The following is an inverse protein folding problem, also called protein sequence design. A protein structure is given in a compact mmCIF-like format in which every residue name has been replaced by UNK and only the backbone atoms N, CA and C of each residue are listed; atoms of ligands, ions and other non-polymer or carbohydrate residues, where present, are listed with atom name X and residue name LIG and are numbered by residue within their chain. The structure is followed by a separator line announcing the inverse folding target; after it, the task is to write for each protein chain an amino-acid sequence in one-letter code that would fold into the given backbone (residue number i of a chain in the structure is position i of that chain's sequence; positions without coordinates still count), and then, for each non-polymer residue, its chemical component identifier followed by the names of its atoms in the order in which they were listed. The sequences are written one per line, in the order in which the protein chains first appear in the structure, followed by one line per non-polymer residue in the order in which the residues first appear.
data_IF_660218956227
#
_entry.id   IF_660218956227
#
_cell.length_a   1.000
_cell.length_b   1.000
_cell.length_c   1.000
_cell.angle_alpha   90.00
_cell.angle_beta   90.00
_cell.angle_gamma   90.00
#
_symmetry.space_group_name_H-M   'P 1'
#
loop_
_entity.id
_entity.type
_entity.pdbx_description
1 polymer ?
#
# COMPACT_ATOMS: atom_id res chain seq x y z
N UNK A 1 -2.96 -45.30 2.15
CA UNK A 1 -4.01 -44.90 3.36
C UNK A 1 -3.14 -43.26 4.08
N UNK A 2 -4.44 -42.47 3.07
CA UNK A 2 -3.62 -40.69 3.40
C UNK A 2 -4.89 -40.70 4.79
N UNK A 3 -4.33 -40.74 6.28
CA UNK A 3 -4.40 -40.25 7.66
C UNK A 3 -5.82 -38.89 7.16
N UNK A 4 -6.89 -39.22 7.51
CA UNK A 4 -7.45 -37.92 7.87
C UNK A 4 -7.12 -37.03 8.80
N UNK A 5 -6.58 -36.03 8.46
CA UNK A 5 -6.52 -35.03 9.45
C UNK A 5 -7.30 -34.80 10.23
N UNK A 6 -7.33 -35.06 11.52
CA UNK A 6 -8.32 -34.71 12.35
C UNK A 6 -8.41 -32.99 12.47
N UNK A 7 -9.94 -33.13 12.21
CA UNK A 7 -10.64 -31.10 12.09
C UNK A 7 -9.66 -30.01 12.94
N UNK A 8 -9.76 -30.66 13.85
CA UNK A 8 -9.87 -29.78 15.01
C UNK A 8 -7.94 -29.77 15.78
N UNK A 9 -7.19 -30.14 14.47
CA UNK A 9 -5.20 -29.66 15.18
C UNK A 9 -5.15 -28.70 13.63
N UNK A 10 -4.35 -27.37 14.34
CA UNK A 10 -3.60 -26.46 13.58
C UNK A 10 -2.82 -27.38 12.25
N UNK A 11 -3.27 -26.61 11.04
CA UNK A 11 -1.57 -27.24 10.26
C UNK A 11 -0.12 -26.82 10.78
N UNK A 12 -0.01 -25.69 10.91
CA UNK A 12 0.87 -25.27 12.10
C UNK A 12 0.78 -24.93 13.52
N UNK A 13 1.27 -25.94 14.13
CA UNK A 13 1.47 -25.46 15.53
C UNK A 13 2.83 -25.27 15.78
N UNK A 14 3.12 -24.67 17.35
CA UNK A 14 4.44 -24.22 18.69
C UNK A 14 4.51 -25.48 18.85
N UNK A 15 5.75 -25.94 19.04
CA UNK A 15 6.54 -26.70 19.44
C UNK A 15 6.38 -26.64 21.03
N UNK A 16 5.95 -27.87 21.59
CA UNK A 16 5.89 -28.19 23.29
C UNK A 16 4.39 -28.13 23.65
N UNK A 17 3.70 -27.67 22.31
CA UNK A 17 1.72 -28.31 22.61
C UNK A 17 1.18 -29.28 21.68
N UNK A 18 0.22 -30.28 22.35
CA UNK A 18 -0.22 -31.00 21.56
C UNK A 18 -2.01 -31.24 21.62
N UNK A 19 -2.43 -32.51 21.25
CA UNK A 19 -3.77 -33.02 21.55
C UNK A 19 -4.86 -31.79 20.28
N UNK A 20 -5.98 -32.17 20.44
CA UNK A 20 -6.53 -31.57 19.43
C UNK A 20 -7.46 -30.14 20.18
N UNK A 21 -7.47 -28.84 19.63
CA UNK A 21 -8.44 -28.17 19.92
C UNK A 21 -9.89 -28.51 19.86
N UNK A 22 -10.80 -27.60 20.77
CA UNK A 22 -11.87 -27.60 21.57
C UNK A 22 -12.49 -26.84 20.56
N UNK A 23 -13.58 -27.35 19.83
CA UNK A 23 -14.55 -26.61 19.22
C UNK A 23 -15.68 -26.13 20.27
N UNK A 24 -15.90 -24.55 20.02
CA UNK A 24 -17.28 -24.01 21.06
C UNK A 24 -17.38 -23.12 20.52
N UNK A 25 -18.59 -21.97 21.37
CA UNK A 25 -18.95 -21.15 20.89
C UNK A 25 -18.55 -19.61 21.05
N UNK A 26 -18.93 -19.04 20.34
CA UNK A 26 -17.98 -17.35 21.33
C UNK A 26 -18.35 -17.51 22.29
N UNK A 27 -20.00 -17.26 22.68
CA UNK A 27 -20.95 -16.82 23.43
C UNK A 27 -20.39 -18.15 25.17
N UNK A 28 -20.08 -19.42 25.06
CA UNK A 28 -19.28 -19.93 26.22
C UNK A 28 -18.46 -19.51 26.22
N UNK A 29 -17.63 -19.00 25.76
CA UNK A 29 -15.97 -18.32 26.16
C UNK A 29 -15.59 -16.88 26.58
N UNK A 30 -17.04 -15.95 26.34
CA UNK A 30 -16.70 -14.66 26.55
C UNK A 30 -18.26 -14.46 26.81
N UNK A 31 -18.39 -13.10 27.05
CA UNK A 31 -19.60 -12.01 27.44
C UNK A 31 -19.36 -11.47 26.94
N UNK A 32 -20.95 -11.10 25.93
CA UNK A 32 -21.49 -9.94 24.62
C UNK A 32 -22.26 -9.26 25.26
N UNK A 33 -21.78 -7.91 25.00
CA UNK A 33 -21.97 -6.66 25.26
C UNK A 33 -22.98 -5.82 24.37
N UNK A 34 -23.91 -4.97 24.34
CA UNK A 34 -24.24 -4.06 23.64
C UNK A 34 -23.96 -2.87 23.82
N UNK A 35 -23.39 -1.75 22.54
CA UNK A 35 -23.19 -0.61 22.62
C UNK A 35 -24.79 0.57 22.69
N UNK A 36 -24.21 1.74 23.29
CA UNK A 36 -25.28 2.74 23.74
C UNK A 36 -25.20 3.86 22.74
N UNK A 37 -26.30 4.63 22.63
CA UNK A 37 -25.83 6.49 21.97
C UNK A 37 -25.23 6.66 23.27
N UNK A 38 -24.23 7.77 22.25
CA UNK A 38 -23.37 8.45 22.76
C UNK A 38 -23.39 10.33 23.40
N UNK A 39 -25.02 10.12 22.43
CA UNK A 39 -25.14 11.94 22.30
C UNK A 39 -25.97 12.95 23.71
N UNK A 40 -25.76 11.74 24.84
CA UNK A 40 -26.36 12.67 25.71
C UNK A 40 -25.05 12.92 26.94
N UNK A 41 -23.90 12.49 26.76
CA UNK A 41 -22.34 12.34 26.93
C UNK A 41 -22.20 14.04 26.82
N UNK A 42 -21.30 14.46 27.88
CA UNK A 42 -20.18 14.89 27.78
C UNK A 42 -18.86 14.75 26.92
N UNK A 43 -18.10 16.08 26.67
CA UNK A 43 -16.74 16.09 26.16
C UNK A 43 -15.68 15.41 27.08
N UNK A 44 -14.81 14.53 26.71
CA UNK A 44 -13.71 13.53 27.32
C UNK A 44 -13.13 12.85 26.86
N UNK A 45 -12.40 12.44 27.62
CA UNK A 45 -11.05 11.58 27.00
C UNK A 45 -11.34 9.97 26.58
N UNK A 46 -12.50 9.50 26.82
CA UNK A 46 -12.84 8.33 26.32
C UNK A 46 -13.22 7.88 25.34
N UNK A 47 -12.74 6.69 24.58
CA UNK A 47 -13.02 7.12 22.91
C UNK A 47 -14.24 6.32 22.46
N UNK A 48 -15.04 6.88 22.00
CA UNK A 48 -16.22 6.15 21.51
C UNK A 48 -16.17 5.13 19.83
N UNK A 49 -16.68 4.07 19.96
CA UNK A 49 -16.35 3.18 18.95
C UNK A 49 -17.46 3.38 17.92
N UNK A 50 -17.28 3.20 16.80
CA UNK A 50 -18.30 2.37 15.96
C UNK A 50 -17.77 1.28 14.61
N UNK A 51 -18.49 0.90 13.76
CA UNK A 51 -18.45 0.26 13.13
C UNK A 51 -16.89 0.14 12.11
N UNK A 52 -16.49 1.56 12.27
CA UNK A 52 -15.71 2.13 11.42
C UNK A 52 -14.83 2.46 11.91
N UNK A 53 -14.76 2.51 13.71
CA UNK A 53 -13.22 2.78 14.35
C UNK A 53 -13.81 3.48 15.19
N UNK A 54 -13.25 4.59 15.26
CA UNK A 54 -13.05 5.55 16.53
C UNK A 54 -14.01 6.59 15.91
N UNK A 55 -14.85 7.82 16.33
CA UNK A 55 -15.56 8.68 16.28
C UNK A 55 -15.26 9.94 17.10
N UNK A 56 -15.34 9.78 18.06
CA UNK A 56 -15.38 11.05 19.16
C UNK A 56 -15.22 10.81 20.52
N UNK A 57 -14.82 11.10 21.46
CA UNK A 57 -14.26 11.00 22.71
C UNK A 57 -15.46 12.00 23.63
N UNK A 58 -15.74 11.04 24.78
CA UNK A 58 -16.90 11.59 25.85
C UNK A 58 -16.32 11.02 27.39
N UNK A 59 -17.54 11.92 28.23
CA UNK A 59 -16.74 11.79 29.53
C UNK A 59 -16.89 10.32 30.47
N UNK A 60 -17.71 9.70 30.02
CA UNK A 60 -18.11 8.05 30.44
C UNK A 60 -17.48 7.13 29.50
N UNK A 61 -17.51 5.79 30.27
CA UNK A 61 -17.39 4.59 29.97
C UNK A 61 -17.87 3.74 29.43
N UNK A 62 -18.24 2.55 28.67
CA UNK A 62 -19.41 1.25 29.09
C UNK A 62 -18.59 0.44 29.25
N UNK A 63 -17.17 -0.17 29.07
CA UNK A 63 -16.26 -0.83 29.55
C UNK A 63 -14.85 0.14 30.65
N UNK A 64 -14.66 0.05 31.45
CA UNK A 64 -13.65 0.95 32.35
C UNK A 64 -12.17 -0.01 32.33
N UNK A 65 -12.33 -1.13 32.79
CA UNK A 65 -11.20 -2.03 33.21
C UNK A 65 -10.65 -2.94 32.01
N UNK A 66 -11.98 -3.34 31.30
CA UNK A 66 -11.75 -5.04 30.79
C UNK A 66 -11.89 -4.75 28.99
N UNK A 67 -10.66 -4.95 28.26
CA UNK A 67 -10.56 -5.48 27.05
C UNK A 67 -11.74 -5.99 26.35
N UNK A 68 -11.95 -5.77 24.97
CA UNK A 68 -13.12 -6.29 24.48
C UNK A 68 -12.62 -6.54 22.61
N UNK A 69 -13.37 -7.50 22.14
CA UNK A 69 -13.53 -7.62 20.89
C UNK A 69 -14.99 -6.79 20.32
N UNK A 70 -14.56 -5.25 19.52
CA UNK A 70 -15.82 -4.75 18.76
C UNK A 70 -16.16 -5.45 17.72
N UNK A 71 -17.36 -6.25 17.36
CA UNK A 71 -18.07 -7.09 15.99
C UNK A 71 -19.09 -6.29 16.24
N UNK A 72 -18.94 -5.66 15.02
CA UNK A 72 -20.38 -4.58 14.07
C UNK A 72 -21.60 -5.27 13.85
N UNK A 73 -22.39 -4.66 14.22
CA UNK A 73 -23.90 -5.14 14.40
C UNK A 73 -24.53 -4.77 13.22
N UNK A 74 -24.33 -3.81 12.69
CA UNK A 74 -24.82 -2.94 11.31
C UNK A 74 -23.60 -2.16 10.44
N UNK A 75 -23.91 -2.43 9.29
CA UNK A 75 -22.44 -1.84 8.45
C UNK A 75 -21.34 -2.93 8.32
N UNK A 76 -20.64 -2.38 8.74
CA UNK A 76 -19.48 -3.18 8.82
C UNK A 76 -19.15 -3.82 9.89
N UNK A 77 -19.78 -5.24 9.36
CA UNK A 77 -19.53 -6.14 10.11
C UNK A 77 -17.86 -7.62 9.93
N UNK A 78 -17.60 -7.07 8.54
CA UNK A 78 -16.83 -8.27 8.72
C UNK A 78 -15.60 -7.25 9.25
N UNK A 79 -15.40 -6.36 9.86
CA UNK A 79 -13.59 -5.93 10.75
C UNK A 79 -13.92 -5.95 11.73
N UNK A 80 -13.80 -7.16 12.88
CA UNK A 80 -13.73 -6.87 14.07
C UNK A 80 -12.20 -6.52 14.62
N UNK A 81 -12.03 -5.85 15.67
CA UNK A 81 -11.06 -5.28 15.70
C UNK A 81 -11.22 -5.35 17.87
N UNK A 82 -9.91 -4.70 18.29
CA UNK A 82 -9.66 -4.94 19.56
C UNK A 82 -10.10 -3.29 19.94
N UNK A 83 -10.65 -3.31 21.30
CA UNK A 83 -11.60 -2.46 21.88
C UNK A 83 -10.13 -2.15 23.31
N UNK A 84 -9.72 -1.41 23.57
CA UNK A 84 -8.87 -1.02 24.72
C UNK A 84 -9.67 -0.34 25.68
N UNK A 85 -9.66 -0.98 26.84
CA UNK A 85 -10.11 -0.28 28.35
C UNK A 85 -9.85 1.33 28.45
N UNK A 86 -10.22 2.16 29.08
CA UNK A 86 -11.77 2.62 28.85
C UNK A 86 -12.01 3.07 27.62
N UNK A 87 -13.17 2.53 27.34
CA UNK A 87 -13.96 2.84 26.30
C UNK A 87 -15.62 3.10 25.79
N UNK A 88 -16.08 3.62 24.96
CA UNK A 88 -17.46 3.37 24.77
C UNK A 88 -17.86 3.36 23.07
N UNK A 89 -18.86 2.20 23.34
CA UNK A 89 -19.36 1.55 22.03
C UNK A 89 -20.98 2.41 21.19
N UNK A 90 -21.11 2.55 20.20
CA UNK A 90 -22.27 2.99 19.53
C UNK A 90 -23.18 1.55 19.05
N UNK A 91 -24.50 2.08 19.68
CA UNK A 91 -26.09 0.91 19.25
C UNK A 91 -25.35 0.30 17.94
N UNK A 92 -24.48 0.40 17.00
CA UNK A 92 -23.78 -0.21 16.06
C UNK A 92 -23.14 -1.31 16.07
N UNK A 93 -22.54 -1.79 17.01
CA UNK A 93 -21.30 -1.90 17.43
C UNK A 93 -21.51 -3.03 18.57
N UNK A 94 -21.43 -3.89 18.66
CA UNK A 94 -21.36 -4.78 19.91
C UNK A 94 -19.80 -5.06 20.20
N UNK A 95 -19.74 -5.20 21.32
CA UNK A 95 -18.38 -5.35 22.10
C UNK A 95 -18.76 -6.98 23.41
N UNK A 96 -17.26 -7.74 22.95
CA UNK A 96 -17.24 -8.99 23.47
C UNK A 96 -16.13 -9.18 24.43
N UNK A 97 -16.30 -9.29 25.52
CA UNK A 97 -15.15 -9.72 26.52
C UNK A 97 -14.97 -10.72 26.89
N UNK A 98 -13.63 -11.50 26.53
CA UNK A 98 -13.46 -12.92 26.84
C UNK A 98 -13.44 -13.27 28.38
N UNK A 99 -14.13 -14.40 29.20
CA UNK A 99 -13.78 -14.87 30.68
C UNK A 99 -12.18 -15.03 30.54
N UNK A 100 -11.96 -15.27 31.67
CA UNK A 100 -10.28 -15.74 32.65
C UNK A 100 -10.10 -16.68 31.51
N UNK A 101 -10.52 -17.78 31.18
CA UNK A 101 -9.52 -18.52 30.63
C UNK A 101 -9.31 -18.71 28.92
N UNK A 102 -9.74 -17.53 28.42
CA UNK A 102 -9.69 -17.27 26.95
C UNK A 102 -8.76 -16.03 26.81
N UNK A 103 -8.10 -16.10 26.47
CA UNK A 103 -6.47 -15.00 25.98
C UNK A 103 -7.40 -13.62 25.27
N UNK A 104 -7.33 -12.55 24.78
CA UNK A 104 -7.81 -11.53 24.20
C UNK A 104 -7.16 -11.56 23.08
N UNK A 105 -6.37 -11.77 22.62
CA UNK A 105 -5.15 -11.63 21.35
C UNK A 105 -5.80 -12.78 20.57
N UNK A 106 -5.56 -14.36 21.39
CA UNK A 106 -5.93 -15.46 20.65
C UNK A 106 -7.64 -15.50 20.40
N UNK A 107 -8.57 -14.77 21.17
CA UNK A 107 -10.09 -14.60 20.57
C UNK A 107 -9.95 -13.51 19.35
N UNK A 108 -9.20 -12.85 19.85
CA UNK A 108 -9.76 -11.46 18.12
C UNK A 108 -9.13 -12.19 17.00
N UNK A 109 -7.64 -13.35 17.05
CA UNK A 109 -7.42 -13.85 15.92
C UNK A 109 -8.66 -14.83 15.65
N UNK A 110 -9.07 -15.28 16.72
CA UNK A 110 -10.11 -16.94 16.35
C UNK A 110 -11.31 -15.82 15.43
N UNK A 111 -11.92 -15.08 16.21
CA UNK A 111 -13.28 -13.56 15.90
C UNK A 111 -12.96 -13.45 13.86
N UNK A 112 -11.47 -13.46 14.06
CA UNK A 112 -11.18 -12.94 12.56
C UNK A 112 -10.81 -14.01 11.47
N UNK A 113 -11.25 -15.05 11.95
CA UNK A 113 -11.49 -16.10 11.15
C UNK A 113 -12.94 -16.67 10.87
N UNK A 114 -13.75 -16.49 11.29
CA UNK A 114 -15.67 -16.24 11.85
C UNK A 114 -15.95 -15.10 9.70
N UNK A 115 -15.96 -16.43 9.00
CA UNK A 115 -16.79 -15.52 7.67
C UNK A 115 -18.42 -14.65 8.18
N UNK A 116 -18.27 -14.02 8.99
CA UNK A 116 -19.23 -12.90 9.22
C UNK A 116 -20.47 -12.52 8.39
N UNK A 117 -20.15 -12.18 6.88
CA UNK A 117 -20.61 -12.31 5.61
C UNK A 117 -21.54 -13.22 5.60
N UNK A 118 -21.31 -14.62 5.86
CA UNK A 118 -21.80 -15.90 5.38
C UNK A 118 -23.33 -15.95 6.83
N UNK A 119 -22.95 -15.03 7.77
CA UNK A 119 -24.14 -15.17 9.03
C UNK A 119 -24.54 -14.07 8.93
N UNK A 120 -24.90 -12.94 7.86
CA UNK A 120 -25.35 -11.65 7.69
C UNK A 120 -27.00 -12.36 8.01
N UNK A 121 -27.33 -11.52 8.59
CA UNK A 121 -29.19 -11.61 8.70
C UNK A 121 -30.22 -10.60 7.56
N UNK A 122 -29.29 -10.04 7.18
CA UNK A 122 -30.31 -9.17 6.42
C UNK A 122 -29.83 -8.70 5.02
N UNK A 123 -30.93 -8.80 4.11
CA UNK A 123 -31.59 -8.32 2.75
C UNK A 123 -30.85 -7.31 2.05
N UNK A 124 -30.47 -5.96 3.19
CA UNK A 124 -30.30 -4.47 2.85
C UNK A 124 -28.75 -4.35 3.64
N UNK A 125 -28.39 -3.51 4.42
CA UNK A 125 -27.20 -3.29 5.05
C UNK A 125 -27.11 -4.45 5.87
N UNK A 126 -25.60 -4.91 5.72
CA UNK A 126 -25.23 -6.50 6.71
C UNK A 126 -25.70 -5.89 8.32
N UNK A 127 -26.21 -6.90 8.89
CA UNK A 127 -26.77 -6.94 10.30
C UNK A 127 -26.19 -8.24 10.66
N UNK A 128 -25.69 -8.41 12.41
CA UNK A 128 -25.75 -9.49 12.58
C UNK A 128 -26.88 -9.00 14.23
N UNK A 129 -27.33 -10.39 14.41
CA UNK A 129 -27.81 -10.00 16.10
C UNK A 129 -26.61 -11.11 17.02
N UNK A 130 -27.11 -10.57 18.28
CA UNK A 130 -26.40 -10.97 19.29
C UNK A 130 -26.67 -12.69 19.89
N UNK A 131 -27.47 -13.08 19.26
CA UNK A 131 -27.75 -14.93 19.05
C UNK A 131 -26.55 -15.27 17.95
N UNK A 132 -26.65 -15.08 16.92
CA UNK A 132 -26.14 -15.02 16.08
C UNK A 132 -23.86 -15.03 16.10
N UNK A 133 -24.09 -13.79 16.77
CA UNK A 133 -22.43 -13.46 17.34
C UNK A 133 -22.11 -14.70 18.39
N UNK A 134 -23.14 -15.08 19.27
CA UNK A 134 -23.15 -15.90 20.32
C UNK A 134 -22.92 -17.42 19.98
N UNK A 135 -23.56 -17.33 18.71
CA UNK A 135 -23.93 -19.07 18.46
C UNK A 135 -22.54 -19.47 17.60
N UNK A 136 -21.59 -18.24 16.89
CA UNK A 136 -20.83 -18.53 15.78
C UNK A 136 -19.56 -19.88 16.61
N UNK A 137 -19.30 -20.74 16.51
CA UNK A 137 -18.46 -21.35 16.34
C UNK A 137 -16.90 -20.64 16.32
N UNK A 138 -16.06 -21.44 16.99
CA UNK A 138 -14.53 -21.36 16.99
C UNK A 138 -14.17 -22.39 17.93
N UNK A 139 -12.63 -22.68 17.33
CA UNK A 139 -11.70 -24.13 17.94
C UNK A 139 -10.50 -22.96 18.70
N UNK A 140 -10.64 -23.44 20.19
CA UNK A 140 -9.62 -23.37 20.77
C UNK A 140 -8.66 -24.23 21.52
N UNK A 141 -7.49 -23.98 21.71
CA UNK A 141 -6.69 -24.88 22.59
C UNK A 141 -7.57 -24.94 24.03
N UNK A 142 -6.51 -26.18 24.55
CA UNK A 142 -6.91 -26.14 25.71
C UNK A 142 -6.55 -25.81 26.55
N UNK A 143 -5.47 -25.38 26.50
CA UNK A 143 -4.56 -24.62 27.49
C UNK A 143 -4.70 -23.28 27.06
N UNK A 144 -4.62 -22.32 28.47
CA UNK A 144 -4.33 -20.65 28.23
C UNK A 144 -3.02 -20.46 27.62
N UNK A 145 -1.85 -21.50 28.29
CA UNK A 145 -1.12 -20.68 27.98
C UNK A 145 -0.47 -21.00 26.43
N UNK A 146 -0.93 -22.30 25.87
CA UNK A 146 -1.32 -22.22 23.74
C UNK A 146 -1.53 -20.77 23.08
N UNK A 147 -2.87 -20.29 23.98
CA UNK A 147 -3.74 -19.59 23.59
C UNK A 147 -2.61 -18.29 23.33
N UNK A 148 -1.94 -17.97 24.75
CA UNK A 148 -1.32 -16.74 25.01
C UNK A 148 -0.02 -16.55 23.95
N UNK A 149 0.46 -18.22 24.05
CA UNK A 149 1.37 -18.44 22.76
C UNK A 149 1.28 -17.72 21.80
N UNK A 150 0.08 -17.94 20.99
CA UNK A 150 -0.25 -17.80 19.66
C UNK A 150 -0.48 -16.45 19.63
N UNK A 151 -1.76 -15.52 20.88
CA UNK A 151 -2.21 -14.60 20.38
C UNK A 151 -0.58 -13.58 20.85
N UNK A 152 0.49 -13.64 21.48
CA UNK A 152 1.09 -13.09 21.37
C UNK A 152 2.14 -13.13 19.96
N UNK A 153 1.88 -14.32 19.08
CA UNK A 153 2.53 -14.26 17.71
C UNK A 153 2.13 -13.33 17.34
N UNK A 154 0.60 -13.27 16.83
CA UNK A 154 -0.27 -12.29 16.13
C UNK A 154 -0.31 -10.68 17.18
N UNK A 155 -0.01 -10.62 18.07
CA UNK A 155 0.42 -8.92 18.37
C UNK A 155 1.25 -9.00 18.04
N UNK A 156 2.31 -9.52 18.14
CA UNK A 156 3.56 -9.02 17.22
C UNK A 156 4.01 -8.94 16.14
N UNK A 157 3.05 -9.42 15.35
CA UNK A 157 3.48 -9.40 13.71
C UNK A 157 2.12 -8.04 13.60
N UNK A 158 1.06 -7.78 14.06
CA UNK A 158 0.68 -6.39 14.29
C UNK A 158 1.11 -5.35 14.58
N UNK A 159 1.55 -5.69 15.90
CA UNK A 159 2.41 -3.99 16.16
C UNK A 159 4.15 -4.22 15.13
N UNK A 160 4.40 -5.21 14.19
CA UNK A 160 5.72 -4.79 13.40
C UNK A 160 5.08 -4.47 11.46
N UNK A 161 4.16 -4.94 11.81
CA UNK A 161 3.25 -4.24 10.80
C UNK A 161 2.90 -2.69 10.72
N UNK A 162 2.42 -2.21 12.03
CA UNK A 162 2.11 -0.94 12.17
C UNK A 162 3.18 0.06 12.42
N UNK A 163 4.58 -0.90 12.85
CA UNK A 163 6.02 0.47 12.95
C UNK A 163 6.25 0.22 11.39
N UNK A 164 6.00 -0.50 10.67
CA UNK A 164 6.88 -0.52 8.78
C UNK A 164 5.79 0.35 8.69
N UNK A 165 4.35 0.47 8.85
CA UNK A 165 3.59 0.96 8.11
C UNK A 165 3.88 2.77 8.43
N UNK A 166 4.07 2.99 10.10
CA UNK A 166 4.20 4.37 10.07
C UNK A 166 5.28 4.64 9.60
N UNK A 167 6.62 3.81 9.62
CA UNK A 167 7.88 4.19 9.24
C UNK A 167 7.90 4.36 7.74
N UNK A 168 7.28 4.12 7.05
CA UNK A 168 6.84 4.22 5.15
C UNK A 168 6.19 5.36 4.80
N UNK A 169 5.74 5.53 5.45
CA UNK A 169 4.60 6.95 5.68
C UNK A 169 5.31 8.07 6.16
N UNK A 170 6.53 8.29 7.01
CA UNK A 170 6.98 8.95 7.63
C UNK A 170 7.80 9.33 6.40
N UNK A 171 9.30 7.88 5.89
CA UNK A 171 10.07 8.11 4.78
C UNK A 171 9.23 9.12 3.56
N UNK A 172 7.55 8.67 2.97
CA UNK A 172 7.34 9.15 1.98
C UNK A 172 7.07 10.39 2.01
N UNK A 173 6.75 11.19 3.74
CA UNK A 173 6.92 12.09 3.75
C UNK A 173 7.83 13.34 3.70
N UNK A 174 9.05 12.75 4.35
CA UNK A 174 10.39 12.74 4.46
C UNK A 174 10.69 13.25 2.56
N UNK A 175 10.84 12.33 1.81
CA UNK A 175 11.15 12.14 0.38
C UNK A 175 10.06 13.57 0.08
N UNK A 176 8.78 13.46 -0.05
CA UNK A 176 8.17 14.85 -0.33
C UNK A 176 8.61 16.26 0.16
N UNK A 177 8.85 16.38 1.02
CA UNK A 177 9.74 17.27 1.82
C UNK A 177 11.08 17.70 1.23
N UNK A 178 11.79 16.62 0.63
CA UNK A 178 12.73 16.94 0.30
C UNK A 178 13.16 17.43 -1.32
N UNK A 179 12.51 16.84 -1.87
CA UNK A 179 12.11 17.35 -3.36
C UNK A 179 11.36 18.56 -3.38
N UNK A 180 10.81 19.26 -2.62
CA UNK A 180 10.22 20.46 -2.61
C UNK A 180 11.14 21.61 -2.25
N UNK A 181 12.27 20.63 -1.24
CA UNK A 181 13.42 22.31 -0.95
C UNK A 181 14.44 21.73 -1.84
N UNK A 182 14.88 20.52 -2.20
CA UNK A 182 16.08 20.12 -2.93
C UNK A 182 16.07 20.54 -4.88
N UNK A 183 15.07 20.45 -5.16
CA UNK A 183 14.94 21.47 -6.51
C UNK A 183 14.21 22.72 -6.40
N UNK A 184 14.87 23.67 -7.16
CA UNK A 184 14.62 25.34 -7.23
C UNK A 184 12.97 25.55 -7.40
N UNK A 185 12.00 26.45 -6.69
CA UNK A 185 11.00 26.04 -7.02
C UNK A 185 10.59 27.54 -8.15
N UNK A 186 9.69 27.66 -8.63
CA UNK A 186 8.95 28.81 -9.26
C UNK A 186 9.55 30.35 -9.27
N UNK A 187 10.30 30.77 -10.11
CA UNK A 187 11.28 32.09 -9.54
C UNK A 187 12.32 31.90 -9.03
N UNK A 188 12.83 30.73 -8.46
CA UNK A 188 13.86 30.23 -7.95
C UNK A 188 15.11 29.96 -8.85
N UNK A 189 16.50 30.25 -8.24
CA UNK A 189 17.74 29.55 -9.39
C UNK A 189 18.10 28.52 -8.58
N UNK A 190 18.38 28.71 -7.36
CA UNK A 190 18.63 28.13 -5.98
C UNK A 190 17.63 27.30 -5.46
N UNK A 191 17.87 25.89 -4.86
CA UNK A 191 17.29 25.15 -4.23
C UNK A 191 17.38 25.51 -2.65
N UNK A 192 15.95 25.34 -1.68
CA UNK A 192 16.28 25.99 -0.52
C UNK A 192 17.43 25.15 0.53
N UNK A 193 17.14 24.08 -0.15
CA UNK A 193 18.11 22.85 0.66
C UNK A 193 19.22 22.14 0.03
N UNK A 194 20.42 22.69 0.03
CA UNK A 194 21.60 21.89 -1.28
C UNK A 194 22.67 20.92 -0.02
N UNK A 195 22.98 20.02 -1.13
CA UNK A 195 23.93 19.25 -0.17
C UNK A 195 25.67 20.22 -0.28
N UNK A 196 26.32 20.06 1.25
CA UNK A 196 27.08 20.47 1.59
C UNK A 196 28.27 20.28 -0.01
N UNK A 197 29.04 21.62 -0.26
CA UNK A 197 30.32 21.57 -1.00
C UNK A 197 29.63 22.22 -2.55
N UNK A 198 28.54 22.49 -2.96
CA UNK A 198 27.46 22.40 -3.64
C UNK A 198 27.27 24.18 -3.68
N UNK A 199 27.42 24.74 -5.12
CA UNK A 199 27.23 26.09 -4.94
C UNK A 199 26.97 26.67 -6.42
N UNK A 200 26.78 27.58 -6.54
CA UNK A 200 26.49 28.70 -7.81
C UNK A 200 24.95 28.44 -8.37
N UNK A 201 24.39 29.24 -9.13
CA UNK A 201 22.84 28.81 -9.63
C UNK A 201 22.39 27.90 -10.64
N UNK A 202 22.02 27.08 -10.57
CA UNK A 202 21.04 26.13 -11.56
C UNK A 202 20.79 27.03 -12.62
N UNK A 203 20.84 26.12 -13.90
CA UNK A 203 20.42 26.67 -15.29
C UNK A 203 19.43 26.24 -16.10
N UNK A 204 18.52 27.38 -16.73
CA UNK A 204 17.68 26.08 -17.12
C UNK A 204 18.23 25.69 -18.71
N UNK A 205 17.60 24.40 -18.60
CA UNK A 205 18.35 23.50 -19.95
C UNK A 205 17.00 23.03 -20.45
N UNK A 206 16.77 22.36 -21.73
CA UNK A 206 16.13 21.65 -22.38
C UNK A 206 15.72 20.92 -21.90
N UNK A 207 14.95 19.66 -21.42
CA UNK A 207 15.00 18.18 -21.06
C UNK A 207 15.63 17.58 -21.74
N UNK A 208 15.44 17.97 -23.73
CA UNK A 208 16.51 17.24 -24.21
C UNK A 208 17.84 17.02 -24.53
N UNK A 209 18.72 18.20 -24.19
CA UNK A 209 19.98 18.17 -23.80
C UNK A 209 20.45 17.23 -22.68
N UNK A 210 19.13 17.17 -22.10
CA UNK A 210 19.95 16.13 -20.59
C UNK A 210 19.70 14.39 -20.84
N UNK A 211 19.06 14.45 -22.16
CA UNK A 211 18.20 12.93 -22.58
C UNK A 211 18.08 12.29 -23.82
N UNK A 212 18.29 10.91 -23.82
CA UNK A 212 17.71 10.41 -25.34
C UNK A 212 16.73 9.81 -24.87
N UNK A 213 15.33 9.56 -26.36
CA UNK A 213 14.53 9.05 -26.18
C UNK A 213 14.46 7.67 -27.17
N UNK A 214 13.40 6.79 -26.70
CA UNK A 214 13.43 5.26 -27.55
C UNK A 214 11.69 4.92 -27.48
N UNK A 215 11.25 4.49 -28.42
CA UNK A 215 10.28 4.17 -28.68
C UNK A 215 9.92 2.60 -28.35
N UNK A 216 8.41 2.86 -27.96
CA UNK A 216 7.90 1.16 -28.07
C UNK A 216 7.39 0.54 -29.42
N UNK A 217 7.25 -0.82 -28.43
CA UNK A 217 6.71 -1.99 -30.14
C UNK A 217 5.24 -1.76 -30.14
N UNK A 218 5.06 -1.76 -31.10
CA UNK A 218 3.40 -1.86 -31.61
C UNK A 218 3.46 -3.30 -31.95
N UNK A 219 2.64 -4.30 -31.57
CA UNK A 219 1.91 -5.31 -31.57
C UNK A 219 0.91 -6.25 -31.96
N UNK A 220 0.56 -7.03 -32.72
CA UNK A 220 -0.68 -7.30 -32.82
C UNK A 220 -1.14 -8.68 -31.60
N UNK A 221 -2.54 -8.68 -31.50
CA UNK A 221 -2.76 -9.86 -30.21
C UNK A 221 -2.34 -11.04 -30.74
N UNK A 222 -2.00 -11.86 -31.82
CA UNK A 222 -1.42 -12.74 -32.23
C UNK A 222 -0.21 -13.06 -32.25
N UNK A 223 0.81 -11.76 -31.90
CA UNK A 223 1.83 -12.06 -31.58
C UNK A 223 2.38 -12.25 -29.87
N UNK A 224 1.56 -11.81 -29.09
CA UNK A 224 1.46 -12.34 -27.66
C UNK A 224 1.31 -14.48 -27.69
N UNK A 225 2.52 -14.77 -26.53
CA UNK A 225 2.76 -16.23 -26.35
C UNK A 225 2.66 -16.13 -25.03
N UNK A 226 2.21 -17.19 -24.16
CA UNK A 226 2.12 -17.48 -23.34
C UNK A 226 3.42 -18.32 -22.21
N UNK A 227 4.68 -18.48 -23.38
CA UNK A 227 5.57 -18.97 -23.02
C UNK A 227 6.83 -18.55 -23.56
N UNK A 228 8.03 -17.93 -22.84
CA UNK A 228 9.20 -17.87 -23.96
C UNK A 228 8.56 -16.27 -24.64
N UNK A 229 9.96 -15.75 -25.48
CA UNK A 229 9.76 -14.50 -26.11
C UNK A 229 10.09 -13.40 -25.09
N UNK A 230 9.65 -12.60 -25.87
CA UNK A 230 10.26 -10.55 -25.11
C UNK A 230 9.29 -10.00 -24.38
N UNK A 231 9.35 -9.50 -23.40
CA UNK A 231 9.09 -9.21 -22.33
C UNK A 231 8.34 -7.35 -23.04
N UNK A 232 6.79 -7.26 -23.18
CA UNK A 232 6.62 -5.90 -22.98
C UNK A 232 6.05 -5.53 -22.00
N UNK A 233 6.37 -4.27 -21.36
CA UNK A 233 6.46 -3.07 -20.55
C UNK A 233 5.38 -2.77 -20.85
N UNK A 234 4.13 -2.02 -20.25
CA UNK A 234 3.34 -2.00 -20.43
C UNK A 234 2.55 -0.77 -19.01
N UNK A 235 1.85 0.61 -19.23
CA UNK A 235 1.39 1.32 -18.69
C UNK A 235 0.75 0.49 -17.19
N UNK A 236 0.68 -0.87 -17.02
CA UNK A 236 0.54 -1.57 -16.11
C UNK A 236 1.57 -1.99 -15.20
N UNK A 237 2.41 -1.86 -15.82
CA UNK A 237 3.74 -2.38 -15.62
C UNK A 237 4.43 -1.02 -14.60
N UNK A 238 4.31 0.63 -14.42
CA UNK A 238 4.26 1.56 -13.78
C UNK A 238 3.56 1.41 -12.62
N UNK A 239 4.22 1.27 -11.12
CA UNK A 239 3.25 1.48 -10.41
C UNK A 239 4.50 1.98 -9.31
N UNK A 240 4.02 3.42 -8.44
CA UNK A 240 4.81 3.97 -7.50
C UNK A 240 6.12 3.99 -7.55
N UNK A 241 6.57 4.21 -9.10
CA UNK A 241 7.73 4.64 -9.46
C UNK A 241 9.07 3.69 -9.58
N UNK A 242 7.97 2.65 -9.56
CA UNK A 242 8.95 1.06 -10.02
C UNK A 242 8.40 0.56 -10.93
N UNK A 243 9.01 -0.77 -11.24
CA UNK A 243 8.33 -1.93 -12.55
C UNK A 243 7.50 -2.84 -11.50
N UNK A 244 6.52 -3.33 -11.55
CA UNK A 244 5.70 -3.96 -10.84
C UNK A 244 5.50 -5.12 -12.40
N UNK A 245 5.25 -7.19 -12.01
CA UNK A 245 5.67 -7.49 -13.23
C UNK A 245 4.06 -8.72 -12.48
N UNK A 246 3.64 -8.51 -11.69
CA UNK A 246 1.86 -8.81 -11.75
C UNK A 246 1.04 -9.03 -13.21
N UNK A 247 1.17 -8.42 -14.08
CA UNK A 247 0.48 -8.37 -15.58
C UNK A 247 1.59 -8.04 -16.08
N UNK A 248 2.02 -9.43 -16.81
CA UNK A 248 3.23 -9.43 -17.81
C UNK A 248 2.86 -9.82 -18.93
N UNK A 249 2.86 -9.63 -20.23
CA UNK A 249 3.12 -9.71 -21.76
C UNK A 249 4.25 -10.16 -22.25
N UNK A 250 4.23 -10.79 -22.69
CA UNK A 250 5.21 -11.51 -23.95
C UNK A 250 4.52 -11.61 -25.61
N UNK A 251 5.67 -11.47 -25.93
CA UNK A 251 5.56 -11.34 -27.32
C UNK A 251 6.28 -12.41 -28.28
N UNK A 252 6.28 -12.88 -29.37
CA UNK A 252 7.12 -13.61 -30.40
C UNK A 252 8.48 -12.74 -30.37
N UNK A 253 10.10 -13.10 -29.83
CA UNK A 253 11.05 -12.32 -30.32
C UNK A 253 11.42 -11.84 -31.23
N UNK A 254 10.72 -12.34 -32.52
CA UNK A 254 10.82 -12.29 -34.20
C UNK A 254 9.96 -11.02 -34.34
N UNK A 255 9.25 -10.60 -33.64
CA UNK A 255 8.38 -9.23 -34.16
C UNK A 255 8.78 -8.51 -33.36
N UNK A 256 10.14 -8.34 -32.60
CA UNK A 256 10.67 -7.14 -31.97
C UNK A 256 11.62 -6.08 -32.89
N UNK A 257 11.17 -5.28 -33.32
CA UNK A 257 12.16 -4.15 -33.82
C UNK A 257 12.43 -2.94 -33.57
N UNK A 258 12.31 -2.80 -32.20
CA UNK A 258 12.74 -1.83 -31.27
C UNK A 258 13.90 -2.34 -30.57
N UNK A 259 14.30 -0.82 -29.90
CA UNK A 259 15.35 -1.33 -28.29
C UNK A 259 15.18 -2.09 -27.47
N UNK A 260 16.11 -2.84 -26.82
CA UNK A 260 15.83 -3.48 -25.60
C UNK A 260 16.17 -2.48 -24.39
N UNK A 261 15.01 -2.74 -23.29
CA UNK A 261 15.16 -2.13 -22.62
C UNK A 261 17.06 -1.95 -21.42
N UNK A 262 17.30 -1.58 -20.52
CA UNK A 262 18.77 -1.50 -20.00
C UNK A 262 18.83 -1.25 -18.35
N UNK A 263 19.57 -1.39 -18.11
CA UNK A 263 19.55 -0.78 -16.68
C UNK A 263 19.94 0.39 -16.66
N UNK A 264 19.05 0.97 -15.97
CA UNK A 264 19.27 2.83 -15.66
C UNK A 264 18.43 3.46 -16.45
N UNK A 265 18.00 2.78 -17.61
CA UNK A 265 16.49 3.40 -18.66
C UNK A 265 14.78 3.59 -17.63
N UNK A 266 14.81 4.90 -17.66
CA UNK A 266 13.43 5.30 -17.39
C UNK A 266 12.18 5.02 -18.46
N UNK A 267 11.24 4.08 -17.59
CA UNK A 267 10.22 3.91 -18.49
C UNK A 267 8.88 4.70 -18.01
N UNK A 268 8.63 5.51 -19.49
CA UNK A 268 7.41 6.46 -18.82
C UNK A 268 6.04 6.45 -19.60
N UNK A 269 5.09 6.55 -19.05
CA UNK A 269 3.93 6.44 -20.11
C UNK A 269 3.36 7.80 -20.21
N UNK A 270 3.83 7.40 -22.07
CA UNK A 270 2.87 8.90 -22.63
C UNK A 270 1.97 8.85 -23.01
N UNK A 271 0.88 7.79 -23.21
CA UNK A 271 -0.06 7.81 -23.75
C UNK A 271 -1.11 6.68 -23.12
N UNK A 272 -2.14 6.85 -22.48
CA UNK A 272 -3.41 6.31 -21.77
C UNK A 272 -4.35 6.54 -21.74
N UNK A 273 -5.31 6.18 -22.10
CA UNK A 273 -6.95 6.33 -21.32
C UNK A 273 -7.00 7.48 -20.09
N UNK A 274 -6.16 7.22 -19.17
CA UNK A 274 -6.43 7.78 -17.98
C UNK A 274 -5.47 8.74 -17.95
N UNK A 275 -5.73 10.39 -17.99
CA UNK A 275 -4.75 11.12 -18.01
C UNK A 275 -4.08 10.92 -16.64
N UNK A 276 -4.60 10.56 -15.53
CA UNK A 276 -3.68 10.49 -14.51
C UNK A 276 -2.54 9.51 -14.45
N UNK A 277 -2.33 8.28 -15.21
CA UNK A 277 -1.01 8.18 -15.79
C UNK A 277 -0.17 8.56 -16.41
N UNK A 278 -0.55 9.67 -17.50
CA UNK A 278 0.73 9.80 -18.39
C UNK A 278 1.77 10.71 -16.99
N UNK A 279 2.92 10.67 -17.77
CA UNK A 279 3.80 11.41 -16.76
C UNK A 279 4.53 9.66 -16.13
N UNK A 280 3.39 9.26 -15.50
CA UNK A 280 4.21 8.15 -14.66
C UNK A 280 5.53 7.23 -15.17
N UNK A 281 6.23 7.36 -14.25
CA UNK A 281 7.45 6.28 -14.84
C UNK A 281 7.74 5.50 -13.45
N UNK A 282 9.19 4.72 -14.18
CA UNK A 282 9.95 4.19 -13.18
C UNK A 282 11.71 3.75 -13.85
N UNK A 283 12.00 4.12 -13.06
CA UNK A 283 13.63 3.31 -13.28
C UNK A 283 14.07 2.04 -13.44
N UNK A 284 14.50 1.59 -14.15
CA UNK A 284 14.70 -0.20 -14.36
C UNK A 284 15.94 -0.09 -13.48
N UNK A 285 15.65 -1.25 -12.28
CA UNK A 285 16.68 -1.22 -11.40
C UNK A 285 17.16 -2.97 -11.79
N UNK A 286 18.67 -2.88 -12.40
CA UNK A 286 19.26 -4.32 -12.23
C UNK A 286 18.69 -4.73 -13.74
N UNK A 287 19.33 -5.93 -13.82
CA UNK A 287 19.13 -6.66 -15.54
C UNK A 287 17.97 -6.86 -15.92
N UNK A 288 17.08 -7.05 -16.57
CA UNK A 288 15.85 -7.64 -17.12
C UNK A 288 16.14 -8.90 -18.28
N UNK A 289 15.03 -9.89 -18.24
CA UNK A 289 15.50 -10.75 -19.33
C UNK A 289 15.37 -9.78 -20.84
N UNK A 290 15.18 -10.47 -22.10
CA UNK A 290 14.76 -9.51 -23.15
C UNK A 290 13.22 -8.95 -22.75
N UNK A 291 13.82 -7.30 -22.83
CA UNK A 291 12.55 -6.47 -22.35
C UNK A 291 12.44 -5.30 -23.35
N UNK A 292 11.15 -5.28 -23.58
CA UNK A 292 11.05 -3.91 -24.75
C UNK A 292 10.14 -3.30 -23.90
N UNK A 293 9.35 -1.97 -24.63
CA UNK A 293 8.29 -1.09 -23.99
C UNK A 293 7.27 -1.14 -24.89
N UNK A 294 6.05 -1.26 -24.67
CA UNK A 294 4.81 -1.25 -25.47
C UNK A 294 4.90 0.11 -26.23
N UNK A 295 4.08 0.53 -27.09
CA UNK A 295 3.72 1.64 -28.41
C UNK A 295 3.38 2.75 -27.26
N UNK A 296 2.49 2.62 -26.39
CA UNK A 296 2.26 3.78 -25.53
C UNK A 296 3.02 4.28 -24.12
N UNK A 297 4.10 3.96 -24.58
CA UNK A 297 5.46 4.20 -23.58
C UNK A 297 6.79 4.48 -24.37
N UNK A 298 7.38 5.79 -23.77
CA UNK A 298 8.46 5.83 -24.03
C UNK A 298 9.97 5.30 -23.23
N UNK A 299 10.85 4.92 -23.83
CA UNK A 299 11.99 4.81 -23.09
C UNK A 299 13.47 6.44 -22.90
N UNK A 300 13.79 6.24 -21.39
CA UNK A 300 14.10 7.50 -22.04
C UNK A 300 15.91 7.36 -20.53
N UNK A 301 17.14 7.23 -21.43
CA UNK A 301 18.09 7.51 -21.08
C UNK A 301 19.10 8.53 -20.79
N UNK A 302 19.63 8.62 -19.47
CA UNK A 302 20.35 10.10 -19.59
C UNK A 302 21.61 9.59 -18.63
N UNK A 303 22.50 10.35 -18.63
CA UNK A 303 24.05 10.41 -18.48
C UNK A 303 23.62 10.38 -16.61
N UNK A 304 22.63 10.89 -16.26
CA UNK A 304 22.26 11.29 -14.67
C UNK A 304 21.23 10.48 -14.34
N UNK A 305 20.57 8.80 -14.61
CA UNK A 305 19.46 8.67 -14.61
C UNK A 305 18.55 8.62 -13.28
N UNK A 306 19.21 8.75 -12.17
CA UNK A 306 18.78 8.71 -10.92
C UNK A 306 18.43 10.26 -10.81
N UNK A 307 19.24 10.99 -10.89
CA UNK A 307 18.50 12.80 -11.09
C UNK A 307 17.48 13.14 -11.61
N UNK A 308 17.58 12.35 -13.22
CA UNK A 308 16.21 12.25 -13.86
C UNK A 308 14.88 11.63 -13.65
N UNK A 309 15.11 10.37 -12.44
CA UNK A 309 14.24 9.82 -12.33
C UNK A 309 13.40 10.81 -11.00
N UNK A 310 14.59 11.19 -10.15
CA UNK A 310 14.10 12.25 -9.14
C UNK A 310 13.28 13.51 -10.10
N UNK A 311 14.06 14.23 -10.75
CA UNK A 311 13.39 15.43 -11.32
C UNK A 311 11.95 15.37 -11.98
N UNK A 312 11.55 14.20 -12.31
CA UNK A 312 10.38 13.35 -12.98
C UNK A 312 9.49 13.37 -11.53
N UNK A 313 9.78 12.79 -10.63
CA UNK A 313 8.83 12.92 -9.29
C UNK A 313 8.54 13.91 -8.78
N UNK A 314 8.92 15.24 -9.53
CA UNK A 314 8.65 16.48 -8.97
C UNK A 314 7.43 17.18 -9.42
N UNK A 315 6.39 18.35 -8.68
CA UNK A 315 5.38 18.76 -8.66
C UNK A 315 5.34 19.71 -10.50
N UNK A 316 7.10 20.13 -10.40
CA UNK A 316 7.15 20.84 -11.56
C UNK A 316 7.27 20.55 -12.94
N UNK A 317 7.35 18.51 -12.78
CA UNK A 317 7.26 18.03 -14.14
C UNK A 317 6.06 17.62 -14.35
N UNK A 318 5.32 17.55 -13.18
CA UNK A 318 3.75 17.05 -13.22
C UNK A 318 3.28 18.37 -13.61
N UNK A 319 3.54 19.51 -13.62
CA UNK A 319 2.89 20.68 -13.87
C UNK A 319 3.07 20.68 -15.65
N UNK A 320 4.09 20.61 -15.90
CA UNK A 320 4.80 20.39 -17.08
C UNK A 320 3.94 20.06 -18.08
N UNK A 321 3.74 18.69 -17.63
CA UNK A 321 3.12 17.59 -18.43
C UNK A 321 1.95 17.70 -18.52
N UNK A 322 1.02 18.44 -17.04
CA UNK A 322 -0.05 19.17 -17.32
C UNK A 322 -0.83 19.86 -18.17
N UNK A 323 0.42 21.32 -18.45
CA UNK A 323 0.17 21.78 -19.10
C UNK A 323 0.64 21.83 -20.78
N UNK A 324 1.06 20.84 -20.76
CA UNK A 324 1.63 20.47 -21.97
C UNK A 324 0.51 19.67 -23.29
N UNK A 325 -0.17 18.85 -22.17
CA UNK A 325 -1.75 18.15 -22.55
C UNK A 325 -2.47 18.85 -22.96
N UNK A 326 -3.45 18.68 -24.31
CA UNK A 326 -4.43 19.29 -24.82
C UNK A 326 -5.83 19.44 -23.92
N UNK A 327 -6.79 19.52 -24.68
CA UNK A 327 -8.08 19.10 -23.61
C UNK A 327 -8.00 17.60 -24.29
N UNK A 328 -8.14 17.47 -25.15
CA UNK A 328 -8.54 16.08 -25.54
C UNK A 328 -7.75 14.94 -25.98
N UNK A 329 -6.38 14.92 -26.08
CA UNK A 329 -5.34 14.10 -25.88
C UNK A 329 -4.59 13.83 -24.94
N UNK A 330 -4.89 12.79 -24.43
CA UNK A 330 -4.24 11.81 -23.62
C UNK A 330 -2.93 11.43 -23.93
N UNK A 331 -2.40 12.87 -24.34
CA UNK A 331 -0.33 11.99 -25.18
C UNK A 331 0.41 12.97 -24.46
N UNK A 332 1.91 12.65 -24.47
CA UNK A 332 3.00 13.60 -24.62
C UNK A 332 3.44 12.98 -26.04
N UNK A 333 4.40 13.91 -26.49
CA UNK A 333 5.06 13.45 -27.76
C UNK A 333 6.43 13.47 -27.21
N UNK A 334 7.53 13.46 -28.24
CA UNK A 334 8.47 13.83 -28.55
C UNK A 334 8.99 15.50 -28.51
N UNK A 335 7.81 15.89 -28.97
CA UNK A 335 8.19 17.33 -29.51
C UNK A 335 7.89 18.49 -28.66
N UNK A 336 6.95 17.47 -27.70
CA UNK A 336 6.33 18.30 -26.49
C UNK A 336 7.32 18.14 -25.30
N UNK A 337 8.07 17.04 -24.82
CA UNK A 337 9.12 17.12 -23.92
C UNK A 337 10.28 18.05 -24.73
N UNK A 338 10.53 18.29 -25.93
CA UNK A 338 11.21 19.19 -26.36
C UNK A 338 11.38 20.66 -26.00
N UNK A 339 9.79 20.95 -25.57
CA UNK A 339 9.61 22.10 -25.02
C UNK A 339 9.67 22.23 -23.58
N UNK A 340 9.71 21.33 -23.02
CA UNK A 340 9.74 21.31 -21.03
C UNK A 340 11.19 21.60 -20.69
N UNK A 341 11.84 22.73 -20.33
CA UNK A 341 12.47 23.27 -19.95
C UNK A 341 12.42 23.17 -17.79
N UNK A 342 13.52 22.91 -17.55
CA UNK A 342 14.22 22.41 -16.02
C UNK A 342 15.35 23.33 -15.74
N UNK A 343 15.58 23.35 -14.60
CA UNK A 343 16.66 24.18 -13.86
C UNK A 343 17.63 22.88 -13.74
N UNK A 344 18.86 22.94 -14.17
CA UNK A 344 19.58 21.83 -13.97
C UNK A 344 21.09 22.41 -12.76
N UNK A 345 21.85 21.37 -12.26
CA UNK A 345 22.87 21.87 -11.14
C UNK A 345 23.69 22.24 -12.17
N UNK A 346 24.64 22.77 -11.92
CA UNK A 346 26.00 23.18 -12.94
C UNK A 346 26.90 22.22 -12.73
N UNK A 347 26.97 21.12 -12.19
CA UNK A 347 28.00 20.14 -12.03
C UNK A 347 26.71 18.50 -12.00
N UNK A 348 27.66 17.40 -12.82
CA UNK A 348 27.31 17.03 -13.21
C UNK A 348 27.30 16.00 -12.03
N UNK A 349 28.33 16.24 -10.84
CA UNK A 349 28.30 15.79 -9.72
C UNK A 349 27.47 15.76 -8.33
N UNK A 350 26.87 17.22 -8.86
CA UNK A 350 25.60 17.51 -7.41
C UNK A 350 24.40 16.61 -8.54
N UNK A 351 24.59 16.72 -9.70
CA UNK A 351 23.05 16.14 -10.16
C UNK A 351 23.40 14.32 -9.47
N UNK A 352 24.42 13.65 -9.34
CA UNK A 352 24.59 12.49 -9.37
C UNK A 352 24.76 12.46 -7.10
N UNK A 353 24.73 13.28 -6.62
CA UNK A 353 24.76 13.27 -5.52
C UNK A 353 23.03 13.66 -4.76
N UNK A 354 22.55 14.30 -5.28
CA UNK A 354 21.01 14.64 -5.63
C UNK A 354 20.38 13.06 -5.92
N UNK A 355 20.69 12.49 -6.70
CA UNK A 355 20.00 11.21 -7.30
C UNK A 355 20.18 10.43 -5.91
N UNK A 356 21.45 10.22 -5.84
CA UNK A 356 22.24 8.90 -4.91
C UNK A 356 20.78 8.96 -3.92
N UNK A 357 20.77 10.41 -2.95
CA UNK A 357 19.55 10.67 -2.21
C UNK A 357 18.12 10.24 -2.24
N UNK A 358 17.55 10.13 -3.26
CA UNK A 358 16.23 9.86 -3.88
C UNK A 358 16.57 8.50 -3.98
N UNK A 359 17.32 8.36 -4.77
CA UNK A 359 17.69 6.38 -4.30
C UNK A 359 17.98 6.15 -3.59
N UNK A 360 18.26 6.75 -2.62
CA UNK A 360 18.94 5.57 -0.95
C UNK A 360 17.37 5.72 -0.31
N UNK A 361 16.17 6.62 -0.22
CA UNK A 361 14.87 7.04 0.32
C UNK A 361 14.36 5.87 -0.57
N UNK A 362 13.90 5.33 -1.57
CA UNK A 362 13.27 4.47 -2.51
C UNK A 362 13.85 3.31 -1.94
N UNK A 363 15.34 3.23 -1.55
CA UNK A 363 15.42 1.47 -1.10
C UNK A 363 14.71 1.19 0.79
N UNK A 364 14.66 2.35 1.01
CA UNK A 364 14.64 2.07 3.09
C UNK A 364 13.14 1.87 3.16
#
# INVERSE_FOLDING_TARGET
MVAMRSRNVPALRLEGFDGAWKTTSIGAVSALHNGRDYKHLGEGCIPVYGTGGYMVSVDQALSHDEDAVGIGRKGTISKPYILKAPFWTVDTLFYVVPNQETDLAFFYASVLQVDWMAKNTATGLPSLTSQTINSADISIPHTLEEQQAIGAIFTNLDDAINQHTKKHQALQQAKTALMQRMFPQEGQTVPELRLDGFDGEWKESSLNDHVEYFSGLTYSPGDVVKNGGTLVLRSSNVKDATLAFDDCVYVRSGVVNVQNVKPNDIIMVVRNGSRALIGKHALVRGELPPTVIGAFMTGIRSKQPHFMSALFDTELFESQVAKSMGATINQITGGMFAKMHFLFPPTLEEQQAIGAVFTRLDTL
#
